data_IF_262664579872
#
_entry.id   IF_262664579872
#
_cell.length_a   1.000
_cell.length_b   1.000
_cell.length_c   1.000
_cell.angle_alpha   90.00
_cell.angle_beta   90.00
_cell.angle_gamma   90.00
#
_symmetry.space_group_name_H-M   'P 1'
#
loop_
_entity.id
_entity.type
_entity.pdbx_description
1 polymer ?
#
# COMPACT_ATOMS: atom_id res chain seq x y z
N UNK A 1 -10.62 -16.89 1.81
CA UNK A 1 -9.61 -16.54 0.60
C UNK A 1 -9.58 -17.48 -0.24
N UNK A 2 -8.90 -18.88 0.46
CA UNK A 2 -9.11 -20.18 -0.23
C UNK A 2 -9.74 -20.95 -1.11
N UNK A 3 -11.42 -20.79 -1.02
CA UNK A 3 -12.10 -21.07 -2.04
C UNK A 3 -12.45 -20.27 -3.02
N UNK A 4 -12.25 -18.86 -2.94
CA UNK A 4 -12.65 -17.67 -4.03
C UNK A 4 -11.48 -17.59 -4.94
N UNK A 5 -9.95 -17.31 -4.31
CA UNK A 5 -8.71 -17.25 -5.26
C UNK A 5 -7.94 -19.07 -5.24
N UNK A 6 -8.66 -20.51 -5.38
CA UNK A 6 -8.17 -21.38 -5.30
C UNK A 6 -7.26 -21.54 -6.85
N UNK A 7 -7.42 -20.97 -8.01
CA UNK A 7 -7.01 -21.15 -9.30
C UNK A 7 -5.71 -20.36 -9.27
N UNK A 8 -6.09 -18.92 -8.87
CA UNK A 8 -4.93 -17.98 -8.36
C UNK A 8 -3.73 -18.19 -7.38
N UNK A 9 -4.34 -19.52 -6.51
CA UNK A 9 -3.48 -20.10 -5.02
C UNK A 9 -2.71 -20.73 -6.13
N UNK A 10 -3.27 -21.68 -6.73
CA UNK A 10 -2.58 -23.36 -7.70
C UNK A 10 -1.42 -22.68 -8.46
N UNK A 11 -1.80 -21.38 -9.31
CA UNK A 11 -0.94 -20.66 -9.87
C UNK A 11 -0.04 -20.48 -9.39
N UNK A 12 -0.11 -19.91 -8.53
CA UNK A 12 1.43 -19.29 -7.10
C UNK A 12 2.33 -20.30 -7.34
N UNK A 13 1.77 -21.49 -6.26
CA UNK A 13 2.19 -22.48 -5.85
C UNK A 13 3.36 -23.11 -7.18
N UNK A 14 2.31 -23.45 -8.46
CA UNK A 14 3.12 -23.93 -9.40
C UNK A 14 4.45 -23.48 -9.82
N UNK A 15 4.47 -22.39 -9.47
CA UNK A 15 5.65 -21.58 -9.78
C UNK A 15 7.25 -22.39 -8.70
N UNK A 16 6.66 -22.85 -7.89
CA UNK A 16 7.94 -23.35 -6.62
C UNK A 16 8.03 -24.56 -6.85
N UNK A 17 9.14 -25.60 -6.29
CA UNK A 17 9.05 -26.61 -6.07
C UNK A 17 8.22 -27.01 -4.76
N UNK A 18 7.34 -27.95 -5.02
CA UNK A 18 6.76 -28.77 -3.71
C UNK A 18 7.06 -29.07 -2.47
N UNK A 19 8.64 -29.44 -2.24
CA UNK A 19 9.07 -28.56 -1.02
C UNK A 19 9.53 -27.51 -0.91
N UNK A 20 9.30 -26.17 -1.53
CA UNK A 20 9.69 -25.03 -1.37
C UNK A 20 8.30 -23.73 -1.09
N UNK A 21 7.16 -24.39 -0.84
CA UNK A 21 5.78 -24.19 -1.05
C UNK A 21 6.37 -22.15 0.50
N UNK A 22 6.91 -22.44 0.82
CA UNK A 22 7.55 -20.79 1.70
C UNK A 22 8.10 -19.96 0.98
N UNK A 23 8.10 -20.19 -0.62
CA UNK A 23 8.39 -18.83 -1.22
C UNK A 23 7.37 -18.34 -1.62
N UNK A 24 6.00 -18.99 -1.33
CA UNK A 24 4.71 -18.52 -1.94
C UNK A 24 4.29 -17.38 -1.28
N UNK A 25 5.27 -17.34 0.24
CA UNK A 25 4.29 -16.62 1.04
C UNK A 25 3.84 -15.04 0.82
N UNK A 26 5.03 -14.23 -0.06
CA UNK A 26 4.90 -12.88 -0.38
C UNK A 26 3.40 -12.88 -0.95
N UNK A 27 3.63 -13.90 -2.52
CA UNK A 27 2.22 -13.54 -3.10
C UNK A 27 1.35 -13.66 -2.75
N UNK A 28 1.00 -14.76 -1.67
CA UNK A 28 -0.70 -15.46 -0.93
C UNK A 28 -1.01 -14.27 -0.06
N UNK A 29 0.17 -13.26 0.35
CA UNK A 29 -0.08 -12.53 1.38
C UNK A 29 -0.83 -11.04 0.35
N UNK A 30 -0.54 -10.51 -0.79
CA UNK A 30 -0.99 -9.98 -1.27
C UNK A 30 -2.70 -10.59 -1.73
N UNK A 31 -2.79 -11.85 -1.85
CA UNK A 31 -4.06 -12.25 -2.62
C UNK A 31 -4.90 -11.89 -0.96
N UNK A 32 -4.19 -12.19 0.17
CA UNK A 32 -4.75 -12.23 1.57
C UNK A 32 -5.17 -10.82 1.96
N UNK A 33 -4.05 -9.41 1.41
CA UNK A 33 -4.65 -8.44 1.68
C UNK A 33 -5.84 -7.51 0.56
N UNK A 34 -5.87 -8.26 -0.14
CA UNK A 34 -6.65 -7.85 -1.46
C UNK A 34 -7.98 -8.19 -0.52
N UNK A 35 -8.19 -9.29 -0.25
CA UNK A 35 -9.54 -9.96 0.12
C UNK A 35 -10.08 -9.52 1.40
N UNK A 36 -8.91 -9.30 2.64
CA UNK A 36 -9.50 -8.63 4.17
C UNK A 36 -8.93 -6.81 4.05
N UNK A 37 -8.17 -6.18 3.05
CA UNK A 37 -8.15 -4.59 2.94
C UNK A 37 -6.60 -4.95 3.40
N UNK A 38 -6.32 -5.63 4.79
CA UNK A 38 -5.13 -5.71 5.28
C UNK A 38 -4.90 -7.50 5.78
N UNK A 39 -3.45 -7.72 6.11
CA UNK A 39 -3.02 -9.08 6.76
C UNK A 39 -3.75 -9.09 8.18
N UNK A 40 -4.52 -9.34 8.11
CA UNK A 40 -5.56 -10.11 9.64
C UNK A 40 -4.64 -10.83 10.33
N UNK A 41 -4.82 -11.49 11.50
CA UNK A 41 -4.53 -13.38 12.10
C UNK A 41 -4.90 -13.91 11.56
N UNK A 42 -6.30 -13.70 10.92
CA UNK A 42 -6.88 -14.52 10.15
C UNK A 42 -6.52 -15.15 9.42
N UNK A 43 -5.69 -14.29 7.97
CA UNK A 43 -5.22 -13.98 6.61
C UNK A 43 -3.94 -15.16 6.92
N UNK A 44 -3.06 -14.33 8.11
CA UNK A 44 -1.55 -14.95 8.51
C UNK A 44 -1.43 -16.70 8.68
N UNK A 45 -2.84 -16.98 9.13
CA UNK A 45 -3.02 -18.25 9.36
C UNK A 45 -3.43 -18.74 8.44
N UNK A 46 -4.27 -18.35 7.57
CA UNK A 46 -4.42 -19.26 6.34
C UNK A 46 -3.51 -19.07 5.34
N UNK A 47 -2.75 -18.11 5.31
CA UNK A 47 -1.67 -18.16 4.33
C UNK A 47 -0.27 -19.38 4.91
N UNK A 48 -0.17 -19.06 6.39
CA UNK A 48 0.77 -19.61 6.60
C UNK A 48 0.97 -21.24 6.62
N UNK A 49 -0.64 -22.02 6.73
CA UNK A 49 -1.24 -22.84 6.20
C UNK A 49 -1.19 -23.92 4.69
N UNK A 50 -1.48 -22.65 3.90
CA UNK A 50 -1.05 -23.06 2.33
C UNK A 50 -0.39 -23.17 1.97
N UNK A 51 1.34 -22.10 2.65
CA UNK A 51 2.15 -22.30 2.47
C UNK A 51 3.63 -22.96 3.31
N UNK A 52 2.59 -24.15 4.11
CA UNK A 52 3.00 -24.95 5.13
C UNK A 52 4.07 -24.47 5.86
N UNK A 53 4.45 -23.19 6.56
CA UNK A 53 4.58 -22.44 7.44
C UNK A 53 4.47 -22.40 8.86
N UNK A 54 5.13 -21.99 9.78
CA UNK A 54 4.79 -21.62 11.26
C UNK A 54 3.78 -20.04 10.95
N UNK A 55 2.92 -19.70 11.51
CA UNK A 55 2.29 -18.67 11.37
C UNK A 55 2.95 -17.21 12.01
N UNK A 56 4.06 -17.60 13.02
CA UNK A 56 5.19 -16.43 13.00
C UNK A 56 6.17 -16.03 11.88
N UNK A 57 6.47 -16.90 10.90
CA UNK A 57 7.16 -16.49 10.04
C UNK A 57 6.33 -15.83 8.90
N UNK A 58 5.19 -16.19 8.69
CA UNK A 58 4.03 -15.23 7.83
C UNK A 58 4.03 -14.01 8.73
N UNK A 59 3.67 -13.44 9.63
CA UNK A 59 3.88 -12.46 10.79
C UNK A 59 5.22 -11.54 10.55
N UNK A 60 6.52 -12.15 10.29
CA UNK A 60 7.46 -11.61 10.31
C UNK A 60 7.77 -11.13 9.08
N UNK A 61 7.50 -11.40 8.11
CA UNK A 61 6.81 -10.90 6.75
C UNK A 61 6.00 -10.14 6.40
N UNK A 62 5.21 -9.84 7.06
CA UNK A 62 4.01 -8.79 7.27
C UNK A 62 5.10 -7.74 8.51
N UNK A 63 5.61 -7.92 9.18
CA UNK A 63 6.10 -7.03 9.63
C UNK A 63 7.58 -6.30 8.95
N UNK A 64 7.94 -6.91 8.20
CA UNK A 64 9.41 -6.57 7.30
C UNK A 64 9.01 -6.03 6.14
N UNK A 65 8.19 -5.98 5.46
CA UNK A 65 8.01 -5.44 4.21
C UNK A 65 6.80 -4.31 4.39
N UNK A 66 6.70 -2.74 3.97
CA UNK A 66 6.12 -1.83 3.93
C UNK A 66 5.01 -1.75 3.13
N UNK A 67 4.95 -2.80 2.11
CA UNK A 67 3.47 -2.92 1.24
C UNK A 67 2.44 -4.01 2.22
N UNK A 68 2.53 -4.47 3.18
CA UNK A 68 1.54 -5.31 4.05
C UNK A 68 1.29 -4.18 4.90
N UNK A 69 -0.31 -4.05 5.22
CA UNK A 69 -0.79 -3.86 6.63
C UNK A 69 -0.72 -4.66 7.84
N UNK A 70 -0.83 -4.93 8.66
CA UNK A 70 -1.16 -5.49 10.20
C UNK A 70 -2.25 -4.54 10.77
N UNK A 71 -2.77 -3.78 9.65
CA UNK A 71 -4.10 -2.51 10.46
C UNK A 71 -4.96 -2.32 9.56
N UNK A 72 -6.39 -1.99 9.70
CA UNK A 72 -6.79 -1.39 8.42
C UNK A 72 -6.51 0.29 8.40
N UNK A 73 -6.35 -0.54 6.92
CA UNK A 73 -6.13 1.01 5.86
C UNK A 73 -7.48 1.47 5.35
N UNK A 74 -7.13 2.56 4.78
CA UNK A 74 -8.03 3.04 3.61
C UNK A 74 -8.24 2.60 2.39
N UNK A 75 -9.09 2.94 1.70
CA UNK A 75 -9.85 2.33 0.28
C UNK A 75 -8.15 2.79 -0.72
N UNK A 76 -7.94 3.58 -0.38
CA UNK A 76 -6.61 3.94 -1.34
C UNK A 76 -5.56 4.42 -0.46
N UNK A 77 -4.35 3.99 -0.49
CA UNK A 77 -3.33 4.35 0.70
C UNK A 77 -1.98 5.65 -0.64
N UNK A 78 -1.94 6.34 0.40
CA UNK A 78 -1.30 7.85 -0.30
C UNK A 78 -0.13 7.82 0.36
N UNK A 79 1.22 7.49 -0.44
CA UNK A 79 2.21 7.81 0.21
C UNK A 79 3.63 8.41 -0.58
N UNK A 80 3.35 9.50 0.16
CA UNK A 80 4.66 10.65 0.06
C UNK A 80 5.86 10.66 0.20
N UNK A 81 6.89 11.00 -0.56
CA UNK A 81 8.08 10.37 -0.13
C UNK A 81 8.61 12.14 0.44
N UNK A 82 9.35 11.47 0.81
CA UNK A 82 10.15 12.66 2.03
C UNK A 82 11.59 12.83 1.90
N UNK A 83 12.25 12.03 1.31
CA UNK A 83 13.97 11.96 1.31
C UNK A 83 14.50 12.88 0.63
N UNK A 84 15.80 13.12 0.91
CA UNK A 84 16.36 14.56 1.10
C UNK A 84 16.09 14.93 -0.63
N UNK A 85 16.50 14.37 -2.09
CA UNK A 85 15.98 14.75 -2.79
C UNK A 85 14.78 15.61 -3.02
N UNK A 86 13.61 14.72 -2.78
CA UNK A 86 11.97 15.38 -2.45
C UNK A 86 12.28 16.13 -1.46
N UNK A 87 12.68 16.39 -0.17
CA UNK A 87 13.04 17.42 0.72
C UNK A 87 13.29 18.69 0.39
N UNK A 88 14.57 18.65 -0.54
CA UNK A 88 14.87 19.97 -1.37
C UNK A 88 14.18 20.50 -2.59
N UNK A 89 12.77 19.62 -2.76
CA UNK A 89 12.04 20.28 -3.91
C UNK A 89 10.65 20.54 -3.39
N UNK A 90 10.56 20.54 -1.92
CA UNK A 90 9.48 21.26 -1.37
C UNK A 90 8.48 20.25 -1.01
N UNK A 91 9.04 18.64 -0.60
CA UNK A 91 7.99 17.72 -0.02
C UNK A 91 7.15 17.70 1.05
N UNK A 92 8.19 18.32 2.00
CA UNK A 92 7.36 18.60 3.53
C UNK A 92 6.30 19.76 3.06
N UNK A 93 6.45 20.78 2.82
CA UNK A 93 5.33 21.59 2.08
C UNK A 93 3.91 21.03 1.68
N UNK A 94 4.59 19.60 0.62
CA UNK A 94 3.26 19.58 -0.07
C UNK A 94 2.84 18.45 1.00
N UNK A 95 3.24 17.74 1.75
CA UNK A 95 2.72 16.94 2.90
C UNK A 95 2.01 17.78 3.70
N UNK A 96 2.59 18.50 3.99
CA UNK A 96 1.31 19.61 5.06
C UNK A 96 0.06 19.95 4.33
N UNK A 97 0.16 20.47 3.04
CA UNK A 97 -1.07 20.35 2.36
C UNK A 97 -1.95 19.14 1.68
N UNK A 98 -1.30 17.81 1.81
CA UNK A 98 -1.65 16.82 1.67
C UNK A 98 -2.96 16.61 3.27
N UNK A 99 -1.91 16.58 4.35
CA UNK A 99 -2.04 16.70 5.36
C UNK A 99 -4.04 17.28 6.01
N UNK A 100 -3.50 18.73 5.03
CA UNK A 100 -4.89 19.48 5.51
C UNK A 100 -5.78 19.76 4.60
N UNK A 101 -5.74 18.75 2.85
CA UNK A 101 -6.54 18.06 1.96
C UNK A 101 -7.37 17.29 2.81
N UNK A 102 -6.74 15.67 3.30
CA UNK A 102 -7.45 14.93 3.64
C UNK A 102 -8.25 15.16 5.10
N UNK A 103 -8.10 15.92 5.57
CA UNK A 103 -7.93 16.34 7.02
C UNK A 103 -7.70 15.57 8.40
N UNK A 104 -6.30 15.05 8.12
CA UNK A 104 -5.22 13.95 8.75
C UNK A 104 -4.17 14.53 9.27
N UNK A 105 -4.14 14.14 10.64
CA UNK A 105 -3.07 14.38 11.82
C UNK A 105 -1.56 14.06 10.90
N UNK A 106 -0.85 15.25 10.87
CA UNK A 106 1.10 15.01 10.17
C UNK A 106 1.62 14.02 11.12
N UNK A 107 1.25 14.25 12.33
CA UNK A 107 2.33 13.44 13.58
C UNK A 107 2.11 12.09 13.20
N UNK A 108 0.93 11.59 12.98
CA UNK A 108 0.43 10.42 12.89
C UNK A 108 0.53 9.90 11.08
N UNK A 109 0.59 10.89 10.41
CA UNK A 109 1.17 10.59 9.01
C UNK A 109 2.67 10.19 8.87
N UNK A 110 3.36 10.68 9.90
CA UNK A 110 4.59 10.51 10.10
C UNK A 110 5.35 9.48 10.82
N UNK A 111 4.17 8.58 11.22
CA UNK A 111 4.51 7.63 12.63
C UNK A 111 4.09 6.56 12.15
N UNK A 112 3.19 6.10 11.01
CA UNK A 112 2.48 4.87 10.37
C UNK A 112 1.49 5.11 9.85
N UNK A 113 1.20 6.09 9.30
CA UNK A 113 -0.32 7.11 8.68
C UNK A 113 -1.10 7.08 9.25
N UNK A 114 -2.12 8.00 8.62
CA UNK A 114 -3.22 8.33 8.75
C UNK A 114 -4.65 7.94 7.41
N UNK A 115 -5.71 7.43 8.57
CA UNK A 115 -6.47 7.09 7.91
C UNK A 115 -8.05 8.51 7.86
N UNK A 116 -8.60 8.45 6.74
CA UNK A 116 -9.39 9.59 6.64
C UNK A 116 -10.83 9.11 7.42
N UNK A 117 -11.26 10.02 8.17
CA UNK A 117 -12.50 10.08 8.60
C UNK A 117 -13.66 8.94 7.82
N UNK A 118 -13.44 8.97 6.54
CA UNK A 118 -14.68 8.61 5.70
C UNK A 118 -14.25 7.15 5.45
N UNK A 119 -13.09 6.54 5.69
CA UNK A 119 -12.22 5.60 5.43
C UNK A 119 -11.76 5.74 3.84
N UNK A 120 -11.72 6.48 3.64
CA UNK A 120 -11.46 6.42 1.70
C UNK A 120 -9.68 6.64 1.52
N UNK A 121 -8.71 7.23 2.34
CA UNK A 121 -7.52 7.69 2.16
C UNK A 121 -6.94 7.17 3.56
N UNK A 122 -5.74 6.58 3.05
CA UNK A 122 -4.71 6.57 4.47
C UNK A 122 -3.51 7.36 3.66
N UNK A 123 -3.08 8.11 4.51
CA UNK A 123 -1.99 8.76 4.06
C UNK A 123 -0.51 8.57 4.95
N UNK A 124 0.07 8.26 4.41
CA UNK A 124 1.56 7.78 4.45
C UNK A 124 2.95 8.59 4.49
N UNK A 125 3.89 9.18 5.13
CA UNK A 125 5.27 9.80 4.68
C UNK A 125 6.54 8.87 4.97
N UNK A 126 6.74 8.71 2.99
CA UNK A 126 7.71 7.09 3.37
C UNK A 126 8.78 7.85 3.08
N UNK A 127 9.98 7.30 3.24
CA UNK A 127 11.46 7.62 3.18
C UNK A 127 11.78 7.55 1.50
N UNK A 128 11.00 7.09 0.83
CA UNK A 128 12.27 7.16 -0.79
C UNK A 128 11.35 6.30 -1.66
N UNK A 129 10.73 6.61 -3.12
CA UNK A 129 10.00 6.10 -3.77
C UNK A 129 11.10 6.02 -5.02
N UNK A 130 12.25 6.32 -4.93
CA UNK A 130 13.15 6.49 -5.92
C UNK A 130 13.34 6.81 -7.55
N UNK A 131 12.13 7.95 -7.15
CA UNK A 131 12.13 8.93 -8.52
C UNK A 131 12.16 10.35 -8.25
N UNK A 132 13.85 10.60 -7.80
CA UNK A 132 14.25 11.35 -7.47
C UNK A 132 14.41 12.89 -7.90
N UNK A 133 14.91 12.09 -9.52
CA UNK A 133 14.70 13.30 -10.85
C UNK A 133 13.51 13.91 -10.95
N UNK A 134 12.39 13.47 -10.31
CA UNK A 134 10.87 13.62 -10.55
C UNK A 134 10.02 14.36 -9.51
N UNK A 135 11.15 14.78 -8.41
CA UNK A 135 10.25 15.31 -6.96
C UNK A 135 9.33 16.61 -7.23
N UNK A 136 8.55 16.97 -6.25
CA UNK A 136 8.28 16.20 -5.70
C UNK A 136 7.49 14.82 -6.09
N UNK A 137 6.73 14.24 -5.19
CA UNK A 137 6.28 12.75 -5.49
C UNK A 137 5.71 12.43 -5.22
N UNK A 138 4.42 11.56 -5.22
CA UNK A 138 4.04 10.24 -4.11
C UNK A 138 3.58 8.83 -4.90
N UNK A 139 3.12 8.32 -4.09
CA UNK A 139 2.08 6.82 -4.67
C UNK A 139 0.97 6.47 -4.26
N UNK A 140 -0.51 6.23 -5.10
CA UNK A 140 -1.38 6.04 -4.65
C UNK A 140 -1.54 4.36 -5.08
N UNK A 141 -1.88 3.75 -4.46
CA UNK A 141 -2.30 2.31 -4.75
C UNK A 141 -1.22 1.63 -5.78
N UNK A 142 0.85 1.81 -5.26
CA UNK A 142 1.30 1.59 -6.53
C UNK A 142 1.44 2.51 -7.93
N UNK A 143 1.23 2.84 -8.26
CA UNK A 143 0.88 3.99 -9.35
C UNK A 143 1.92 5.05 -8.83
N UNK A 144 2.46 5.24 -9.32
CA UNK A 144 3.53 6.94 -9.35
C UNK A 144 2.53 8.01 -9.89
N UNK A 145 2.71 9.30 -9.13
CA UNK A 145 2.26 10.35 -9.30
C UNK A 145 3.88 11.68 -9.23
N UNK A 146 4.13 12.27 -10.28
CA UNK A 146 5.54 12.92 -10.39
C UNK A 146 5.31 13.53 -10.36
N UNK A 147 6.50 15.36 -10.21
CA UNK A 147 6.46 16.59 -10.39
C UNK A 147 5.11 17.17 -10.07
N UNK A 148 4.45 16.86 -8.62
CA UNK A 148 2.87 17.15 -8.42
C UNK A 148 3.29 18.37 -7.88
N UNK A 149 1.80 18.78 -7.89
CA UNK A 149 1.55 20.64 -7.41
C UNK A 149 0.45 19.90 -6.20
N UNK A 150 0.45 20.87 -5.58
CA UNK A 150 -0.89 20.93 -4.86
C UNK A 150 -2.05 20.93 -5.35
N UNK A 151 -1.89 21.43 -6.34
CA UNK A 151 -3.22 21.71 -7.31
C UNK A 151 -3.62 20.18 -7.64
N UNK A 152 -2.80 19.62 -8.50
CA UNK A 152 -2.46 18.24 -9.21
C UNK A 152 -2.89 17.35 -8.23
N UNK A 153 -2.10 17.10 -6.93
CA UNK A 153 -2.98 16.15 -5.85
C UNK A 153 -4.25 16.78 -5.34
N UNK A 154 -4.61 17.47 -5.59
CA UNK A 154 -6.46 18.30 -4.92
C UNK A 154 -7.39 17.53 -6.17
N UNK A 155 -7.12 17.66 -7.40
CA UNK A 155 -7.38 16.82 -8.45
C UNK A 155 -7.49 15.23 -8.18
N UNK A 156 -6.22 14.79 -8.20
CA UNK A 156 -6.09 13.58 -7.94
C UNK A 156 -6.91 12.61 -6.78
N UNK A 157 -6.82 13.74 -6.09
CA UNK A 157 -7.24 13.35 -4.75
C UNK A 157 -9.16 12.85 -4.74
N UNK A 158 -9.96 13.88 -5.88
CA UNK A 158 -11.16 14.30 -5.94
C UNK A 158 -11.31 13.44 -7.39
N UNK A 159 -10.26 12.68 -8.35
CA UNK A 159 -10.88 11.55 -9.19
C UNK A 159 -10.47 10.35 -8.62
N UNK A 160 -9.87 10.07 -7.90
CA UNK A 160 -9.72 8.46 -7.28
C UNK A 160 -11.19 8.65 -5.99
N UNK A 161 -11.92 9.19 -5.31
CA UNK A 161 -13.48 10.01 -4.88
C UNK A 161 -14.30 9.06 -5.60
N UNK A 162 -14.32 10.01 -6.81
CA UNK A 162 -15.15 9.15 -7.92
C UNK A 162 -15.10 8.14 -8.62
N UNK A 163 -14.17 7.13 -8.23
CA UNK A 163 -13.25 6.27 -9.02
C UNK A 163 -13.24 6.16 -10.53
N UNK A 164 -13.11 7.47 -10.74
CA UNK A 164 -13.01 8.07 -12.20
C UNK A 164 -11.18 7.78 -12.45
N UNK A 165 -10.72 6.89 -12.00
CA UNK A 165 -9.27 6.77 -12.08
C UNK A 165 -8.99 5.65 -12.69
N UNK A 166 -9.92 4.59 -12.40
CA UNK A 166 -10.22 2.99 -12.51
C UNK A 166 -10.47 3.54 -14.42
N UNK A 167 -11.59 3.78 -14.48
CA UNK A 167 -11.83 3.84 -16.00
C UNK A 167 -10.70 4.68 -17.32
N UNK A 168 -9.49 5.05 -16.77
CA UNK A 168 -7.99 5.69 -17.59
C UNK A 168 -7.04 4.59 -17.23
N UNK A 169 -6.90 3.64 -16.27
CA UNK A 169 -5.91 2.62 -16.40
C UNK A 169 -6.33 1.11 -17.42
N UNK A 170 -7.74 1.12 -17.74
CA UNK A 170 -8.00 0.12 -18.80
C UNK A 170 -8.13 0.87 -19.90
N UNK A 171 -7.28 1.89 -20.72
CA UNK A 171 -7.56 2.25 -21.85
C UNK A 171 -6.15 2.59 -22.62
#
# INVERSE_FOLDING_TARGET
MQEKYSTEIEKILSKYPADRKRSAVLPLLYIAQQEYGYCTPDAIREVAAIAEVEPTEVDAVVGFYTLFFDHPVGKHVVQVCNDLPCALRGSEQFLDHACKKLGVDKHQVEHGGATTADGQFTLESVVCLAACDKAPMLQIDLEFFERLTPEEFDRLIEEYKTNKHSERSEA
#
